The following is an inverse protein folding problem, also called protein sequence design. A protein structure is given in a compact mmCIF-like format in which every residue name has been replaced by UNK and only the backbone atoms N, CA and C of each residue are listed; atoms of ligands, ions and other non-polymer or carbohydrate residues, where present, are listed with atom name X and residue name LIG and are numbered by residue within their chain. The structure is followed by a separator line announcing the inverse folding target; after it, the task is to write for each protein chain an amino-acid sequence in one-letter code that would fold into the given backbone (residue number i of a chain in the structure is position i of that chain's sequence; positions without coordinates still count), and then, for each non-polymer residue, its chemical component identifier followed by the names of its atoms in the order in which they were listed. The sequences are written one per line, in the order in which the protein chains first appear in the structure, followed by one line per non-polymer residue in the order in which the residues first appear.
data_IF_065530139229
#
_entry.id   IF_065530139229
#
_cell.length_a   1.000
_cell.length_b   1.000
_cell.length_c   1.000
_cell.angle_alpha   90.00
_cell.angle_beta   90.00
_cell.angle_gamma   90.00
#
_symmetry.space_group_name_H-M   'P 1'
#
loop_
_entity.id
_entity.type
_entity.pdbx_description
1 polymer ?
#
# COMPACT_ATOMS: atom_id res chain seq x y z
N UNK A 1 -17.71 -69.08 16.78
CA UNK A 1 -17.37 -68.55 17.78
C UNK A 1 -16.35 -67.39 17.57
N UNK A 2 -17.05 -65.91 18.31
CA UNK A 2 -16.39 -65.15 18.60
C UNK A 2 -17.01 -63.86 17.38
N UNK A 3 -17.79 -63.28 17.94
CA UNK A 3 -18.72 -61.39 17.57
C UNK A 3 -17.57 -60.44 17.89
N UNK A 4 -17.45 -59.17 16.91
CA UNK A 4 -16.52 -58.21 17.06
C UNK A 4 -17.68 -57.18 16.32
N UNK A 5 -17.93 -56.38 17.14
CA UNK A 5 -18.81 -55.32 16.79
C UNK A 5 -17.64 -54.29 16.30
N UNK A 6 -18.35 -53.68 15.33
CA UNK A 6 -17.69 -52.66 14.73
C UNK A 6 -18.49 -51.24 14.96
N UNK A 7 -17.79 -50.33 15.71
CA UNK A 7 -17.92 -49.00 16.19
C UNK A 7 -18.33 -47.75 15.05
N UNK A 8 -19.05 -47.25 14.70
CA UNK A 8 -19.02 -46.17 13.70
C UNK A 8 -18.92 -45.29 14.65
N UNK A 9 -17.66 -44.70 14.53
CA UNK A 9 -17.65 -42.80 14.45
C UNK A 9 -18.45 -42.35 13.63
N UNK A 10 -19.57 -41.30 13.82
CA UNK A 10 -19.77 -40.09 13.30
C UNK A 10 -18.86 -39.16 13.20
N UNK A 11 -18.31 -38.56 12.30
CA UNK A 11 -17.50 -36.92 12.44
C UNK A 11 -18.36 -36.19 11.27
N UNK A 12 -18.65 -35.58 12.50
CA UNK A 12 -19.31 -33.99 12.26
C UNK A 12 -18.52 -33.09 11.71
N UNK A 13 -19.16 -32.89 10.41
CA UNK A 13 -18.54 -31.72 9.29
C UNK A 13 -18.63 -30.46 10.38
N UNK A 14 -17.86 -29.32 10.79
CA UNK A 14 -18.20 -27.99 11.63
C UNK A 14 -18.85 -27.40 9.92
N UNK A 15 -19.92 -26.69 10.45
CA UNK A 15 -20.33 -25.57 9.11
C UNK A 15 -19.50 -24.32 9.89
N UNK A 16 -19.64 -24.12 8.31
CA UNK A 16 -18.96 -22.54 8.13
C UNK A 16 -19.86 -21.52 7.72
N UNK A 17 -19.73 -21.03 8.97
CA UNK A 17 -20.74 -19.76 8.73
C UNK A 17 -19.73 -18.55 7.93
N UNK A 18 -20.35 -18.62 6.81
CA UNK A 18 -20.47 -17.23 6.01
C UNK A 18 -20.62 -15.81 6.89
N UNK A 19 -19.71 -15.28 7.24
CA UNK A 19 -19.59 -13.83 7.95
C UNK A 19 -19.64 -13.04 6.38
N UNK A 20 -20.63 -12.71 5.77
CA UNK A 20 -20.76 -11.22 4.69
C UNK A 20 -20.83 -10.45 5.99
N UNK A 21 -20.09 -9.59 6.04
CA UNK A 21 -20.75 -8.37 7.17
C UNK A 21 -19.61 -7.48 6.15
N UNK A 22 -20.27 -6.93 5.06
CA UNK A 22 -19.75 -5.55 4.38
C UNK A 22 -19.89 -4.73 5.61
N UNK A 23 -18.45 -4.67 6.12
CA UNK A 23 -17.83 -3.11 7.05
C UNK A 23 -17.85 -2.07 6.59
N UNK A 24 -19.09 -1.32 6.41
CA UNK A 24 -19.10 0.02 5.98
C UNK A 24 -18.24 0.83 7.32
N UNK A 25 -16.61 0.65 7.46
CA UNK A 25 -16.29 1.59 8.23
C UNK A 25 -16.31 3.15 7.96
N UNK A 26 -17.12 3.75 8.58
CA UNK A 26 -17.43 4.82 8.83
C UNK A 26 -16.54 5.45 9.53
N UNK A 27 -15.23 6.45 9.63
CA UNK A 27 -14.82 6.94 9.99
C UNK A 27 -15.60 7.96 10.90
N UNK A 28 -15.69 7.68 12.44
CA UNK A 28 -16.27 8.72 13.47
C UNK A 28 -15.22 9.38 14.10
N UNK A 29 -15.17 10.97 13.54
CA UNK A 29 -14.17 11.92 14.36
C UNK A 29 -15.07 12.28 15.14
N UNK A 30 -15.17 12.42 16.28
CA UNK A 30 -15.70 13.14 17.27
C UNK A 30 -16.79 12.56 17.78
N UNK A 31 -17.02 12.13 18.86
CA UNK A 31 -18.04 12.38 19.80
C UNK A 31 -17.51 11.73 21.23
N UNK A 32 -17.31 11.94 22.25
CA UNK A 32 -16.89 11.45 23.75
C UNK A 32 -17.89 11.07 23.95
N UNK A 33 -18.07 9.63 24.41
CA UNK A 33 -18.78 8.74 25.38
C UNK A 33 -17.71 7.89 25.78
N UNK A 34 -17.77 8.25 27.50
CA UNK A 34 -16.77 7.13 28.00
C UNK A 34 -17.57 6.23 28.41
N UNK A 35 -16.74 4.79 27.95
CA UNK A 35 -17.17 3.89 29.01
C UNK A 35 -15.94 2.92 28.56
N UNK A 36 -15.26 1.79 29.38
CA UNK A 36 -14.09 0.85 29.44
C UNK A 36 -13.11 1.32 28.87
N UNK A 37 -12.32 1.67 29.75
CA UNK A 37 -10.67 1.73 29.90
C UNK A 37 -9.86 0.04 29.44
N UNK A 38 -9.91 0.16 28.25
CA UNK A 38 -8.63 -0.55 27.54
C UNK A 38 -7.85 0.23 26.55
N UNK A 39 -7.22 0.67 26.35
CA UNK A 39 -6.45 1.35 25.02
C UNK A 39 -6.03 -0.09 23.92
N UNK A 40 -7.19 0.08 23.46
CA UNK A 40 -7.14 -0.82 21.97
C UNK A 40 -6.09 -0.07 21.30
N UNK A 41 -4.74 -0.19 21.57
CA UNK A 41 -3.70 -0.07 20.51
C UNK A 41 -4.28 0.13 18.97
N UNK A 42 -5.00 1.14 18.33
CA UNK A 42 -5.31 0.92 16.88
C UNK A 42 -3.86 1.31 16.12
N UNK A 43 -3.26 0.11 15.07
CA UNK A 43 -2.33 0.73 14.54
C UNK A 43 -2.28 2.26 13.72
N UNK A 44 -3.77 3.24 13.69
CA UNK A 44 -3.98 4.28 13.39
C UNK A 44 -3.13 5.45 13.66
N UNK A 45 -2.92 4.77 15.00
CA UNK A 45 -1.91 6.04 16.10
C UNK A 45 0.00 5.51 16.15
N UNK A 46 0.02 5.07 15.12
CA UNK A 46 1.46 4.56 14.78
C UNK A 46 2.36 6.09 14.56
N UNK A 47 3.65 6.70 15.68
CA UNK A 47 4.38 7.09 15.33
C UNK A 47 4.64 6.64 13.53
N UNK A 48 4.94 8.03 12.88
CA UNK A 48 5.46 8.50 11.56
C UNK A 48 6.78 7.79 11.28
N UNK A 49 6.80 6.77 10.55
CA UNK A 49 8.02 6.18 10.14
C UNK A 49 9.20 7.12 9.32
N UNK A 50 8.99 8.48 8.96
CA UNK A 50 9.51 9.38 8.47
C UNK A 50 9.80 10.82 8.80
N UNK A 51 10.77 11.65 8.61
CA UNK A 51 10.54 13.24 9.16
C UNK A 51 9.72 13.93 8.81
N UNK A 52 9.12 14.56 9.06
CA UNK A 52 8.25 15.94 8.69
C UNK A 52 8.70 16.64 7.80
N UNK A 53 9.98 16.47 7.54
CA UNK A 53 10.97 17.40 6.82
C UNK A 53 10.60 17.23 4.99
N UNK A 54 10.09 15.63 5.05
CA UNK A 54 10.01 14.78 3.88
C UNK A 54 8.84 15.61 3.23
N UNK A 55 8.06 16.02 3.91
CA UNK A 55 6.66 16.41 3.59
C UNK A 55 6.62 18.10 3.20
N UNK A 56 7.32 18.76 3.18
CA UNK A 56 7.44 20.77 3.53
C UNK A 56 7.43 21.05 2.21
N UNK A 57 7.21 20.55 1.13
CA UNK A 57 6.76 20.71 -0.36
C UNK A 57 5.39 20.70 -1.07
N UNK A 58 5.13 19.68 0.27
CA UNK A 58 3.71 18.84 -0.41
C UNK A 58 1.98 19.82 0.29
N UNK A 59 1.23 18.90 -0.06
CA UNK A 59 -0.11 18.93 0.10
C UNK A 59 -0.12 19.11 2.10
N UNK A 60 0.50 18.05 2.36
CA UNK A 60 0.91 17.51 3.85
C UNK A 60 1.50 18.07 4.85
N UNK A 61 2.34 18.98 4.24
CA UNK A 61 3.08 20.15 5.26
C UNK A 61 2.02 20.69 6.46
N UNK A 62 2.79 20.18 7.73
CA UNK A 62 2.09 20.44 8.90
C UNK A 62 0.92 19.88 9.21
N UNK A 63 0.30 19.22 8.23
CA UNK A 63 -1.22 18.17 8.96
C UNK A 63 -0.46 16.61 9.27
N UNK A 64 -1.93 16.45 10.45
CA UNK A 64 -1.60 15.58 10.97
C UNK A 64 -2.06 14.16 10.01
N UNK A 65 -1.12 13.50 10.12
CA UNK A 65 -1.12 11.79 9.64
C UNK A 65 -1.20 11.06 10.15
N UNK A 66 -2.36 9.70 9.98
CA UNK A 66 -2.40 8.96 10.75
C UNK A 66 -2.66 7.83 9.67
N UNK A 67 -1.89 6.39 10.30
CA UNK A 67 -2.00 5.01 9.45
C UNK A 67 -3.43 4.61 9.19
N UNK A 68 -3.60 4.66 7.95
CA UNK A 68 -5.28 4.22 7.31
C UNK A 68 -5.09 2.81 6.93
N UNK A 69 -3.74 2.05 6.27
CA UNK A 69 -3.62 1.08 5.64
C UNK A 69 -2.26 0.33 6.58
N UNK A 70 -2.40 -0.95 6.87
CA UNK A 70 -1.47 -1.78 7.45
C UNK A 70 -1.32 -2.71 7.15
N UNK A 71 -0.20 -3.80 5.90
CA UNK A 71 -0.58 -4.67 5.37
C UNK A 71 -0.68 -5.55 5.97
N UNK A 72 0.15 -6.06 7.16
CA UNK A 72 0.54 -7.29 8.07
C UNK A 72 -0.97 -7.56 9.26
N UNK A 73 -1.95 -6.45 9.25
CA UNK A 73 -2.80 -6.35 9.72
C UNK A 73 -4.27 -6.52 8.93
N UNK A 74 -4.13 -5.57 7.77
CA UNK A 74 -5.45 -5.55 6.36
C UNK A 74 -5.74 -6.43 5.86
N UNK A 75 -4.06 -7.29 5.58
CA UNK A 75 -4.06 -7.94 4.36
C UNK A 75 -3.02 -7.70 3.45
N UNK A 76 -2.38 -8.73 2.71
CA UNK A 76 -1.39 -8.17 1.60
C UNK A 76 -2.78 -8.11 -0.12
N UNK A 77 -3.31 -7.87 0.31
CA UNK A 77 -4.34 -7.71 -0.92
C UNK A 77 -4.28 -6.24 -1.67
N UNK A 78 -4.38 -6.07 -3.27
CA UNK A 78 -5.11 -4.95 -3.84
C UNK A 78 -6.28 -4.29 -3.27
N UNK A 79 -7.60 -5.24 -2.95
CA UNK A 79 -8.83 -5.14 -2.50
C UNK A 79 -8.86 -4.40 -1.10
N UNK A 80 -7.86 -4.84 -0.27
CA UNK A 80 -7.82 -4.39 1.56
C UNK A 80 -6.88 -3.06 1.01
N UNK A 81 -6.02 -2.96 0.58
CA UNK A 81 -5.37 -1.73 0.06
C UNK A 81 -5.97 -0.56 -0.37
N UNK A 82 -7.21 -0.87 -1.78
CA UNK A 82 -8.16 0.16 -1.57
C UNK A 82 -8.99 0.21 -0.66
N UNK A 83 -9.72 -0.75 0.04
CA UNK A 83 -10.64 -0.63 0.98
C UNK A 83 -10.42 0.80 2.26
N UNK A 84 -9.28 1.13 2.13
CA UNK A 84 -8.60 1.24 3.34
C UNK A 84 -8.21 2.73 3.12
N UNK A 85 -7.53 2.38 1.71
CA UNK A 85 -6.61 4.30 1.30
C UNK A 85 -7.23 4.78 0.70
N UNK A 86 -8.45 4.23 -0.29
CA UNK A 86 -9.07 5.02 -1.55
C UNK A 86 -10.08 6.21 -0.45
N UNK A 87 -10.22 7.29 -1.44
CA UNK A 87 -11.19 9.07 -1.03
C UNK A 87 -10.55 9.22 0.09
N UNK A 88 -9.03 9.11 0.40
CA UNK A 88 -8.29 9.55 1.43
C UNK A 88 -7.46 11.08 1.37
N UNK A 89 -7.26 11.63 0.02
CA UNK A 89 -6.32 12.31 -0.45
C UNK A 89 -5.28 12.00 -0.68
N UNK A 90 -4.02 13.35 -0.66
CA UNK A 90 -2.88 12.54 -0.62
C UNK A 90 -2.39 12.15 0.27
N UNK A 91 -0.71 10.94 0.03
CA UNK A 91 -0.59 9.80 1.04
C UNK A 91 0.64 9.35 0.69
N UNK A 92 1.47 9.05 1.87
CA UNK A 92 2.37 8.86 1.89
C UNK A 92 2.36 7.12 2.10
N UNK A 93 3.31 6.40 0.87
CA UNK A 93 3.30 4.73 1.30
C UNK A 93 4.39 4.75 1.63
N UNK A 94 4.82 3.82 2.43
CA UNK A 94 6.22 3.21 3.57
C UNK A 94 6.10 1.62 2.72
N UNK A 95 7.04 1.05 2.57
CA UNK A 95 7.23 -0.40 2.82
C UNK A 95 8.33 -0.95 3.09
N UNK A 96 8.98 -1.94 3.69
CA UNK A 96 9.91 -2.67 4.41
C UNK A 96 9.76 -3.95 3.72
N UNK A 97 10.95 -4.23 3.06
CA UNK A 97 11.41 -5.27 2.63
C UNK A 97 12.06 -6.39 3.08
N UNK A 98 11.81 -8.08 3.27
CA UNK A 98 12.04 -8.93 4.07
C UNK A 98 13.69 -8.72 4.68
N UNK A 99 14.76 -8.06 3.68
CA UNK A 99 16.22 -7.35 3.90
C UNK A 99 15.72 -6.46 4.74
N UNK A 100 15.37 -6.00 5.44
CA UNK A 100 15.11 -4.75 6.28
C UNK A 100 15.20 -3.41 5.50
N UNK A 101 15.39 -3.46 3.99
CA UNK A 101 15.28 -2.12 3.65
C UNK A 101 14.19 -1.75 3.35
N UNK A 102 14.07 0.24 3.58
CA UNK A 102 12.98 0.72 3.84
C UNK A 102 13.07 1.86 2.71
N UNK A 103 12.10 1.94 2.35
CA UNK A 103 11.53 2.89 1.09
C UNK A 103 10.32 2.91 1.23
N UNK A 104 9.52 4.61 0.47
CA UNK A 104 8.05 4.92 -0.23
C UNK A 104 8.62 5.94 -0.90
N UNK A 105 7.16 6.30 -1.36
CA UNK A 105 6.55 6.91 -1.98
C UNK A 105 5.57 8.39 -1.49
N UNK A 106 5.29 9.46 -2.80
CA UNK A 106 4.85 10.61 -1.88
C UNK A 106 3.97 10.35 -3.01
N UNK A 107 2.35 9.84 -2.89
CA UNK A 107 0.88 10.08 -3.81
C UNK A 107 0.46 11.47 -3.82
N UNK A 108 0.46 12.47 -4.63
CA UNK A 108 -0.27 13.69 -4.59
C UNK A 108 -1.68 13.71 -4.37
N UNK A 109 -2.26 12.74 -5.00
CA UNK A 109 -3.82 13.00 -6.06
C UNK A 109 -4.44 11.45 -4.47
N UNK A 110 -3.62 10.47 -4.51
CA UNK A 110 -4.42 9.21 -3.63
C UNK A 110 -4.99 8.25 -4.66
N UNK A 111 -5.85 7.67 -3.73
CA UNK A 111 -6.61 6.62 -4.34
C UNK A 111 -8.20 6.59 -4.70
N UNK A 112 -8.64 6.20 -5.37
CA UNK A 112 -9.66 6.59 -5.82
C UNK A 112 -10.99 4.88 -6.65
N UNK A 113 -9.54 3.96 -6.92
CA UNK A 113 -9.75 2.93 -8.22
C UNK A 113 -10.51 3.59 -9.44
N UNK A 114 -9.71 3.89 -10.04
CA UNK A 114 -10.50 4.97 -11.09
C UNK A 114 -10.39 4.10 -12.64
N UNK A 115 -9.18 3.19 -12.44
CA UNK A 115 -8.78 2.59 -13.32
C UNK A 115 -7.86 3.20 -14.42
N UNK A 116 -7.42 4.61 -13.80
CA UNK A 116 -6.86 5.42 -14.50
C UNK A 116 -5.11 6.06 -14.29
N UNK A 117 -4.83 6.72 -14.94
CA UNK A 117 -3.34 7.14 -14.36
C UNK A 117 -4.01 9.00 -14.47
N UNK A 118 -2.67 9.39 -13.50
CA UNK A 118 -2.57 10.98 -13.09
C UNK A 118 -0.49 11.46 -13.82
N UNK A 119 -0.82 12.61 -14.68
CA UNK A 119 0.27 13.25 -14.60
C UNK A 119 0.69 14.29 -13.74
N UNK A 120 1.56 14.12 -12.87
CA UNK A 120 2.38 15.18 -12.07
C UNK A 120 3.63 14.93 -12.11
N UNK A 121 4.27 16.40 -11.83
CA UNK A 121 5.99 16.37 -10.71
C UNK A 121 5.34 16.14 -9.56
N UNK A 122 4.68 16.56 -8.59
CA UNK A 122 4.32 16.77 -7.18
C UNK A 122 4.59 15.08 -6.53
N UNK A 123 4.76 13.80 -7.18
CA UNK A 123 5.01 12.66 -6.56
C UNK A 123 6.42 12.87 -6.84
N UNK A 124 6.86 11.86 -5.78
CA UNK A 124 8.02 11.24 -5.92
C UNK A 124 8.56 9.84 -4.91
N UNK A 125 9.50 9.59 -5.23
CA UNK A 125 9.86 8.52 -4.38
C UNK A 125 11.14 8.38 -3.56
N UNK A 126 11.31 7.90 -2.65
CA UNK A 126 12.54 8.06 -1.52
C UNK A 126 12.88 6.66 -0.89
N UNK A 127 14.13 6.78 -0.22
CA UNK A 127 14.32 5.37 0.11
C UNK A 127 15.33 6.19 1.25
N UNK A 128 16.04 4.68 2.54
CA UNK A 128 16.90 5.18 3.01
C UNK A 128 18.11 4.28 2.68
N UNK A 129 19.27 4.90 2.69
CA UNK A 129 20.47 4.58 3.13
C UNK A 129 21.44 4.06 3.87
N UNK A 130 21.65 2.54 4.60
CA UNK A 130 22.25 2.51 5.96
C UNK A 130 22.92 3.70 6.62
N UNK A 131 24.01 4.26 5.83
CA UNK A 131 24.15 5.49 6.69
C UNK A 131 23.55 7.20 6.56
N UNK A 132 22.81 6.97 6.68
CA UNK A 132 21.90 8.06 6.20
C UNK A 132 20.47 8.37 7.33
N UNK A 133 20.13 8.53 7.83
CA UNK A 133 19.03 9.46 8.74
C UNK A 133 18.26 9.51 8.14
N UNK A 134 18.32 10.60 6.72
CA UNK A 134 17.37 11.34 6.40
C UNK A 134 16.81 10.49 4.61
N UNK A 135 15.86 10.85 4.31
CA UNK A 135 15.78 9.43 3.18
C UNK A 135 15.73 10.79 1.99
N UNK A 136 16.45 9.65 1.13
CA UNK A 136 16.73 10.45 -0.21
C UNK A 136 15.90 10.10 -0.75
N UNK A 137 15.78 11.81 -1.38
CA UNK A 137 14.53 11.44 -2.36
C UNK A 137 14.72 11.60 -4.37
N UNK A 138 13.89 10.71 -4.61
CA UNK A 138 13.93 10.67 -6.27
C UNK A 138 12.85 11.06 -6.62
N UNK A 139 12.90 12.22 -7.41
CA UNK A 139 11.65 13.54 -8.16
C UNK A 139 11.15 12.89 -9.51
N UNK A 140 9.96 12.93 -9.93
CA UNK A 140 9.64 12.51 -11.42
C UNK A 140 10.48 13.53 -11.97
N UNK A 141 11.27 12.92 -13.23
CA UNK A 141 12.14 13.62 -14.30
C UNK A 141 11.35 13.57 -15.78
N UNK A 142 10.51 12.46 -15.55
CA UNK A 142 10.27 12.22 -17.47
C UNK A 142 9.27 11.06 -17.51
N UNK A 143 9.33 10.09 -18.42
CA UNK A 143 8.51 9.10 -18.83
C UNK A 143 7.45 9.38 -19.84
N UNK A 144 6.39 8.55 -19.62
CA UNK A 144 4.80 8.81 -20.98
C UNK A 144 3.55 9.29 -20.22
N UNK A 145 4.55 10.45 -19.45
CA UNK A 145 3.33 11.02 -18.66
C UNK A 145 2.58 10.50 -17.53
N UNK A 146 2.58 9.64 -17.60
CA UNK A 146 2.12 8.66 -16.26
C UNK A 146 2.50 8.90 -15.07
N UNK A 147 2.75 9.54 -14.13
CA UNK A 147 3.32 9.39 -12.66
C UNK A 147 2.93 8.50 -11.71
N UNK A 148 1.38 8.45 -11.96
CA UNK A 148 0.63 7.51 -10.93
C UNK A 148 -0.20 6.55 -11.73
N UNK A 149 -0.53 5.65 -11.07
CA UNK A 149 -1.31 4.84 -11.95
C UNK A 149 -2.59 4.39 -10.55
N UNK A 150 -3.95 4.66 -10.65
CA UNK A 150 -4.70 3.64 -9.30
C UNK A 150 -5.81 2.77 -10.07
N UNK A 151 -5.23 1.61 -9.99
CA UNK A 151 -5.83 0.21 -10.69
C UNK A 151 -6.55 -0.08 -9.70
N UNK A 152 -8.10 -0.46 -9.64
CA UNK A 152 -9.36 -1.41 -8.78
C UNK A 152 -8.25 -2.90 -8.01
N UNK A 153 -7.52 -3.06 -8.56
CA UNK A 153 -6.73 -4.62 -8.82
C UNK A 153 -5.56 -4.94 -8.54
N UNK A 154 -4.70 -3.26 -8.50
CA UNK A 154 -3.38 -2.75 -8.62
C UNK A 154 -2.92 -2.81 -7.23
N UNK A 155 -1.84 -2.12 -6.50
CA UNK A 155 -1.15 -1.94 -5.62
C UNK A 155 -0.41 -0.55 -6.07
N UNK A 156 -0.07 0.15 -5.37
CA UNK A 156 0.82 0.93 -4.89
C UNK A 156 1.64 1.46 -6.89
N UNK A 157 1.42 1.95 -7.77
CA UNK A 157 2.32 2.19 -8.82
C UNK A 157 2.78 3.76 -9.39
N UNK A 158 3.74 3.85 -9.03
CA UNK A 158 4.49 5.09 -9.79
C UNK A 158 5.61 5.36 -10.91
N UNK A 159 4.94 5.73 -11.90
CA UNK A 159 5.48 5.63 -13.27
C UNK A 159 5.18 4.16 -13.99
N UNK A 160 5.50 4.18 -14.88
CA UNK A 160 5.09 2.84 -15.62
C UNK A 160 6.20 1.71 -14.91
N UNK A 161 6.86 2.38 -14.54
CA UNK A 161 8.27 0.97 -14.35
C UNK A 161 9.25 1.44 -12.87
N UNK A 162 8.64 2.45 -12.83
CA UNK A 162 9.21 3.54 -11.20
C UNK A 162 9.47 3.03 -10.28
N UNK A 163 8.09 1.95 -9.36
CA UNK A 163 7.63 1.58 -8.38
C UNK A 163 6.61 0.67 -8.45
N UNK A 164 6.83 -0.22 -8.52
CA UNK A 164 5.29 -0.75 -8.49
C UNK A 164 5.33 -2.39 -7.86
N UNK A 165 4.36 -1.78 -6.24
CA UNK A 165 3.92 -2.94 -5.12
C UNK A 165 2.62 -3.94 -5.62
N UNK A 166 3.33 -4.89 -5.88
CA UNK A 166 1.82 -6.00 -5.93
C UNK A 166 2.41 -6.54 -7.66
N UNK A 167 1.45 -7.11 -8.59
CA UNK A 167 1.78 -8.15 -9.42
C UNK A 167 1.87 -7.02 -10.87
N UNK A 168 2.63 -6.83 -11.82
CA UNK A 168 2.30 -6.36 -12.96
C UNK A 168 0.89 -6.47 -13.45
N UNK A 169 0.39 -5.55 -13.65
CA UNK A 169 -1.18 -5.11 -14.90
C UNK A 169 -0.34 -5.86 -16.22
N UNK A 170 -1.29 -6.61 -16.48
CA UNK A 170 -0.75 -7.76 -17.93
C UNK A 170 -1.11 -6.46 -19.17
N UNK A 171 -0.13 -5.74 -19.81
CA UNK A 171 -0.84 -5.18 -20.94
C UNK A 171 -1.98 -5.51 -21.98
N UNK A 172 -3.50 -5.25 -22.47
CA UNK A 172 -4.17 -5.51 -22.98
C UNK A 172 -3.92 -4.99 -24.52
N UNK A 173 -4.21 -5.41 -25.76
CA UNK A 173 -4.03 -4.68 -26.68
C UNK A 173 -5.00 -3.63 -26.63
N UNK A 174 -4.42 -2.55 -26.74
CA UNK A 174 -5.15 -1.13 -26.66
C UNK A 174 -5.92 -0.45 -25.16
N UNK A 175 -5.07 -1.27 -24.29
CA UNK A 175 -5.07 -0.99 -22.98
C UNK A 175 -4.43 -1.83 -21.88
N UNK A 176 -4.32 -1.46 -20.63
CA UNK A 176 -3.99 -2.67 -19.21
C UNK A 176 -5.22 -2.99 -18.90
N UNK A 177 -5.07 -4.58 -19.29
CA UNK A 177 -6.11 -5.65 -18.10
C UNK A 177 -5.59 -5.64 -17.04
N UNK A 178 -6.92 -5.54 -16.06
CA UNK A 178 -6.25 -5.96 -14.62
C UNK A 178 -5.50 -6.76 -14.22
N UNK A 179 -5.09 -7.13 -13.45
CA UNK A 179 -3.76 -8.16 -12.38
C UNK A 179 -4.13 -9.32 -13.32
N UNK A 180 -3.59 -10.21 -13.65
CA UNK A 180 -3.51 -11.54 -14.21
C UNK A 180 -4.96 -12.22 -13.39
N UNK A 181 -5.90 -12.11 -13.92
CA UNK A 181 -7.36 -12.88 -13.53
C UNK A 181 -7.04 -14.39 -13.36
N UNK A 182 -5.67 -15.28 -12.98
CA UNK A 182 -5.98 -16.08 -12.25
C UNK A 182 -5.26 -15.62 -10.67
N UNK A 183 -4.50 -15.16 -10.52
CA UNK A 183 -4.59 -15.05 -9.33
C UNK A 183 -4.98 -13.51 -8.29
N UNK A 184 -6.18 -13.04 -9.01
CA UNK A 184 -7.71 -13.05 -8.43
C UNK A 184 -7.79 -11.26 -7.30
N UNK A 185 -6.62 -11.13 -6.70
CA UNK A 185 -6.22 -10.52 -5.38
C UNK A 185 -5.07 -9.54 -5.67
N UNK A 186 -4.06 -9.46 -6.79
CA UNK A 186 -3.25 -8.59 -6.45
C UNK A 186 -2.50 -8.96 -5.49
N UNK A 187 -1.77 -9.53 -4.72
CA UNK A 187 -0.47 -9.72 -3.63
C UNK A 187 0.27 -9.07 -3.49
N UNK A 188 0.47 -8.08 -2.64
CA UNK A 188 1.32 -7.05 -2.02
C UNK A 188 2.88 -7.28 -1.69
N UNK A 189 2.95 -8.69 -1.76
CA UNK A 189 4.09 -8.61 -1.02
C UNK A 189 5.38 -9.17 -2.17
N UNK A 190 5.18 -8.53 -3.26
CA UNK A 190 5.95 -8.84 -4.56
C UNK A 190 6.37 -6.56 -4.93
N UNK A 191 7.39 -6.70 -4.97
CA UNK A 191 7.87 -5.29 -5.54
C UNK A 191 8.88 -5.17 -6.61
N UNK A 192 8.63 -4.19 -8.00
CA UNK A 192 9.47 -4.00 -8.71
C UNK A 192 10.09 -2.49 -8.57
N UNK A 193 10.89 -2.17 -9.07
CA UNK A 193 11.58 -0.88 -9.79
C UNK A 193 12.24 -0.64 -10.90
N UNK A 194 12.57 0.10 -11.70
CA UNK A 194 13.61 0.75 -13.04
C UNK A 194 13.30 1.86 -12.46
N UNK A 195 14.59 2.35 -12.53
CA UNK A 195 14.71 4.39 -12.11
C UNK A 195 15.44 4.42 -13.52
N UNK A 196 15.38 5.92 -13.60
CA UNK A 196 15.69 6.55 -15.03
C UNK A 196 15.04 7.47 -16.05
N UNK A 197 13.56 6.89 -15.57
CA UNK A 197 13.08 6.98 -17.16
C UNK A 197 11.62 7.73 -16.09
N UNK A 198 10.85 7.18 -15.94
CA UNK A 198 9.73 7.81 -14.78
C UNK A 198 10.38 8.82 -13.42
N UNK A 199 10.97 7.98 -12.90
CA UNK A 199 11.53 9.00 -11.60
C UNK A 199 13.55 8.64 -11.97
N UNK A 200 13.90 10.00 -10.80
CA UNK A 200 15.39 9.98 -11.24
C UNK A 200 15.49 8.56 -10.77
N UNK A 201 17.26 8.48 -11.12
CA UNK A 201 18.17 7.43 -11.05
C UNK A 201 18.75 7.96 -9.03
N UNK A 202 19.24 6.71 -8.50
CA UNK A 202 19.59 6.55 -7.05
C UNK A 202 20.87 7.33 -7.40
N UNK A 203 21.53 8.48 -6.17
CA UNK A 203 22.59 9.13 -6.48
C UNK A 203 23.84 8.36 -6.80
N UNK A 204 23.81 7.02 -6.14
CA UNK A 204 25.05 5.80 -6.48
C UNK A 204 24.85 5.67 -8.08
N UNK A 205 23.73 5.70 -8.43
CA UNK A 205 23.90 5.51 -10.32
C UNK A 205 23.03 4.33 -10.67
N UNK A 206 22.55 3.53 -9.43
CA UNK A 206 21.85 2.25 -9.42
C UNK A 206 20.37 2.37 -10.29
N UNK A 207 19.71 1.67 -11.13
CA UNK A 207 18.82 1.61 -11.40
C UNK A 207 17.62 1.39 -11.35
N UNK A 208 17.48 0.76 -9.77
CA UNK A 208 16.39 0.49 -9.03
C UNK A 208 16.32 0.90 -7.62
N UNK A 209 15.19 1.37 -7.12
CA UNK A 209 14.63 1.62 -5.53
C UNK A 209 15.66 0.17 -4.55
N UNK A 210 15.74 -0.77 -5.13
CA UNK A 210 16.60 -1.52 -4.63
C UNK A 210 18.07 -1.90 -4.53
N UNK A 211 18.05 -1.52 -5.16
CA UNK A 211 19.93 -1.53 -5.21
C UNK A 211 20.20 -2.32 -6.49
N UNK A 212 20.78 -3.26 -6.25
CA UNK A 212 21.37 -3.99 -7.76
C UNK A 212 20.27 -4.81 -8.29
N UNK A 213 18.95 -4.98 -6.90
CA UNK A 213 18.27 -5.65 -7.39
C UNK A 213 16.81 -4.69 -8.25
N UNK A 214 16.30 -5.72 -9.09
CA UNK A 214 15.39 -4.98 -9.48
C UNK A 214 13.74 -5.33 -8.47
N UNK A 215 13.70 -6.34 -7.91
CA UNK A 215 12.31 -6.98 -7.28
C UNK A 215 13.14 -7.03 -6.14
N UNK A 216 12.11 -6.96 -5.05
CA UNK A 216 12.26 -7.74 -3.84
C UNK A 216 10.70 -7.75 -3.11
N UNK A 217 10.66 -8.51 -2.39
CA UNK A 217 9.86 -9.04 -1.50
C UNK A 217 9.42 -8.67 -0.26
N UNK A 218 8.26 -7.84 -0.33
CA UNK A 218 7.88 -6.89 1.04
C UNK A 218 6.95 -7.43 2.09
N UNK A 219 7.66 -6.99 3.41
CA UNK A 219 7.12 -7.66 4.71
C UNK A 219 6.40 -6.67 5.25
N UNK A 220 6.11 -5.50 4.82
CA UNK A 220 5.09 -4.71 5.58
C UNK A 220 4.75 -3.73 4.22
N UNK A 221 3.68 -2.84 4.71
CA UNK A 221 3.38 -1.62 3.56
C UNK A 221 2.55 -1.54 4.39
N UNK A 222 2.92 0.11 4.77
CA UNK A 222 1.95 0.91 5.28
C UNK A 222 1.40 2.64 4.39
N UNK A 223 0.35 2.95 4.44
CA UNK A 223 -0.26 4.32 3.66
C UNK A 223 -0.73 4.69 5.17
N UNK A 224 0.00 6.43 5.15
CA UNK A 224 -0.38 7.64 6.02
C UNK A 224 -1.13 8.36 5.23
N UNK A 225 -2.21 8.88 5.81
CA UNK A 225 -3.12 9.86 5.10
C UNK A 225 -3.58 11.17 6.44
N UNK A 226 -3.86 12.63 5.41
CA UNK A 226 -4.67 13.60 6.52
C UNK A 226 -5.85 13.01 6.86
N UNK A 227 -6.52 12.53 8.05
CA UNK A 227 -7.64 13.01 8.34
C UNK A 227 -8.39 14.02 8.11
N UNK A 228 -7.70 15.51 8.38
CA UNK A 228 -8.94 16.23 7.67
C UNK A 228 -9.11 16.46 6.21
N UNK A 229 -7.97 15.90 5.62
CA UNK A 229 -8.54 16.08 4.04
C UNK A 229 -9.15 15.09 3.62
N UNK A 230 -9.58 13.92 4.32
CA UNK A 230 -9.88 12.97 4.29
C UNK A 230 -11.56 12.82 4.72
N UNK A 231 -11.95 13.48 5.54
CA UNK A 231 -13.34 14.29 5.78
C UNK A 231 -13.87 15.05 4.64
N UNK A 232 -12.74 15.89 3.79
CA UNK A 232 -13.61 15.87 2.76
C UNK A 232 -13.90 15.50 1.21
N UNK A 233 -13.92 14.22 1.61
CA UNK A 233 -14.23 13.50 0.34
C UNK A 233 -15.50 12.61 1.19
#
# INVERSE_FOLDING_TARGET
MSCSIAILNSISTPYFNKCSTRSLFKWNFGKNNKTDDNPQFTYHDLDLPFPPSLLTKTFLKGRELKCCYKASVDGFSATEFHNRSDFKGPCVIIGYTTKAFKFGAFNPEGYRSTDDYYDTFDAFLFYWDEDVEKPIMLPKVGGSGAALFDYARGGPQFGADGLLIGPPLAPVMGGFAGPDTNSGVGDLRQAKSRLGLSYAKRPDGKESLFGDESKAVIDEVLVFCSPQIASLY
#
